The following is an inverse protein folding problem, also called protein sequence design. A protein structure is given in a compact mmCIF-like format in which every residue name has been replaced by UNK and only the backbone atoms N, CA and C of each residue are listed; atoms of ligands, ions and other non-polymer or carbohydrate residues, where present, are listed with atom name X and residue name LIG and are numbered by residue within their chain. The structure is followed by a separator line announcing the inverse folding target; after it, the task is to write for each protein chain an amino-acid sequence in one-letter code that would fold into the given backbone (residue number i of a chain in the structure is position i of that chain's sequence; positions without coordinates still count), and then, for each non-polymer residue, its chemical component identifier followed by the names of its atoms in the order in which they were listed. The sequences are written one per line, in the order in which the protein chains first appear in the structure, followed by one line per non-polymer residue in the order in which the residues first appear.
data_IF_851761210825
#
_entry.id   IF_851761210825
#
_cell.length_a   1.000
_cell.length_b   1.000
_cell.length_c   1.000
_cell.angle_alpha   90.00
_cell.angle_beta   90.00
_cell.angle_gamma   90.00
#
_symmetry.space_group_name_H-M   'P 1'
#
loop_
_entity.id
_entity.type
_entity.pdbx_description
1 polymer ?
#
# COMPACT_ATOMS: atom_id res chain seq x y z
N UNK A 1 6.29 -16.83 2.26
CA UNK A 1 5.80 -15.63 0.94
C UNK A 1 4.32 -16.55 0.92
N UNK A 2 4.15 -17.75 0.12
CA UNK A 2 2.93 -18.32 -0.04
C UNK A 2 2.21 -18.62 0.72
N UNK A 3 2.12 -18.28 1.73
CA UNK A 3 1.36 -18.48 2.74
C UNK A 3 0.67 -17.33 3.25
N UNK A 4 1.07 -16.15 2.74
CA UNK A 4 0.29 -14.92 3.11
C UNK A 4 0.86 -14.31 4.14
N UNK A 5 1.87 -14.73 4.95
CA UNK A 5 2.90 -14.24 6.13
C UNK A 5 3.81 -13.29 5.71
N UNK A 6 3.61 -12.31 6.69
CA UNK A 6 4.69 -11.26 6.49
C UNK A 6 6.24 -12.02 6.38
N UNK A 7 6.89 -11.26 5.66
CA UNK A 7 8.43 -11.05 5.66
C UNK A 7 8.90 -10.64 7.44
N UNK A 8 10.08 -11.43 7.89
CA UNK A 8 10.78 -11.08 9.37
C UNK A 8 11.02 -9.63 9.77
N UNK A 9 10.12 -8.98 10.34
CA UNK A 9 10.05 -7.14 10.77
C UNK A 9 11.77 -6.73 10.38
N UNK A 10 12.44 -7.14 11.11
CA UNK A 10 14.06 -6.91 11.12
C UNK A 10 14.55 -7.13 10.01
N UNK A 11 14.39 -7.94 8.96
CA UNK A 11 15.03 -8.02 7.50
C UNK A 11 14.26 -6.66 7.03
N UNK A 12 12.93 -6.43 7.09
CA UNK A 12 12.19 -4.74 6.16
C UNK A 12 12.94 -4.23 6.74
N UNK A 13 12.82 -4.06 8.04
CA UNK A 13 13.40 -2.60 8.57
C UNK A 13 14.93 -2.30 8.48
N UNK A 14 16.13 -3.49 8.34
CA UNK A 14 17.17 -3.82 8.14
C UNK A 14 17.28 -2.92 6.64
N UNK A 15 16.84 -3.18 5.51
CA UNK A 15 16.24 -3.03 4.30
C UNK A 15 16.18 -1.41 4.44
N UNK A 16 15.16 -1.26 4.92
CA UNK A 16 14.55 0.48 4.88
C UNK A 16 15.94 1.58 5.64
N UNK A 17 16.30 0.70 6.40
CA UNK A 17 17.75 1.70 7.24
C UNK A 17 18.78 1.64 6.12
N UNK A 18 19.31 0.76 5.35
CA UNK A 18 20.22 0.74 4.53
C UNK A 18 19.44 1.43 2.90
N UNK A 19 18.43 1.31 2.97
CA UNK A 19 17.86 3.04 1.97
C UNK A 19 17.84 3.70 2.32
N UNK A 20 17.56 4.33 3.35
CA UNK A 20 17.14 5.60 4.08
C UNK A 20 19.18 6.51 4.36
N UNK A 21 19.94 5.40 4.77
CA UNK A 21 21.25 6.01 4.56
C UNK A 21 22.33 5.90 3.55
N UNK A 22 21.68 5.20 2.63
CA UNK A 22 22.28 5.41 1.13
C UNK A 22 21.82 6.67 0.66
N UNK A 23 20.25 7.61 1.05
CA UNK A 23 20.00 8.75 0.00
C UNK A 23 20.62 10.12 0.74
N UNK A 24 20.32 10.97 -0.27
CA UNK A 24 20.83 12.39 0.57
C UNK A 24 20.05 12.49 2.00
N UNK A 25 20.73 13.46 2.16
CA UNK A 25 20.20 13.79 3.71
C UNK A 25 18.72 14.79 3.57
N UNK A 26 18.82 15.60 2.55
CA UNK A 26 17.43 16.16 1.97
C UNK A 26 16.69 15.74 1.05
N UNK A 27 16.80 14.64 1.10
CA UNK A 27 15.97 13.73 0.23
C UNK A 27 14.56 13.14 0.85
N UNK A 28 13.41 13.42 0.67
CA UNK A 28 12.24 13.15 0.95
C UNK A 28 12.13 11.75 0.47
N UNK A 29 11.43 10.92 1.21
CA UNK A 29 10.97 9.61 0.95
C UNK A 29 9.65 9.29 1.47
N UNK A 30 8.74 8.56 0.21
CA UNK A 30 7.50 8.03 0.83
C UNK A 30 7.41 6.77 0.81
N UNK A 31 7.01 5.74 1.86
CA UNK A 31 7.02 4.45 1.99
C UNK A 31 5.44 4.27 1.96
N UNK A 32 5.45 3.35 0.66
CA UNK A 32 4.48 2.50 -0.01
C UNK A 32 4.27 1.44 1.13
N UNK A 33 3.10 1.17 1.82
CA UNK A 33 2.50 -0.09 2.05
C UNK A 33 3.70 -0.69 3.43
N UNK A 34 5.02 0.29 3.84
CA UNK A 34 5.28 0.20 5.30
C UNK A 34 5.62 1.24 6.18
N UNK A 35 5.18 1.39 7.09
CA UNK A 35 5.25 0.14 8.37
C UNK A 35 3.84 -0.24 7.90
N UNK A 36 3.38 -1.85 8.11
CA UNK A 36 2.17 -2.91 8.36
C UNK A 36 1.91 -2.88 9.79
N UNK A 37 2.50 -3.17 10.91
CA UNK A 37 2.65 -2.86 12.20
C UNK A 37 3.13 -1.77 12.95
N UNK A 38 2.52 -1.69 14.32
CA UNK A 38 3.31 -1.17 14.91
C UNK A 38 4.59 -1.09 16.06
N UNK A 39 4.87 -2.56 15.78
CA UNK A 39 6.78 -2.41 16.22
C UNK A 39 7.53 -2.22 14.75
N UNK A 40 6.71 -2.14 13.89
CA UNK A 40 7.74 -1.67 12.54
C UNK A 40 8.10 -0.44 13.00
N UNK A 41 6.95 0.62 12.89
CA UNK A 41 6.80 1.69 13.07
C UNK A 41 7.43 2.34 14.14
N UNK A 42 7.53 1.66 15.65
CA UNK A 42 8.28 2.38 16.62
C UNK A 42 9.89 1.36 15.90
N UNK A 43 10.28 0.72 14.77
CA UNK A 43 11.75 0.61 14.68
C UNK A 43 12.15 1.53 13.56
N UNK A 44 11.33 2.08 12.78
CA UNK A 44 11.49 3.34 11.52
C UNK A 44 11.88 4.59 12.29
N UNK A 45 11.03 4.56 13.38
CA UNK A 45 10.51 6.01 14.39
C UNK A 45 12.36 6.38 14.62
N UNK A 46 13.18 4.99 15.43
CA UNK A 46 13.99 4.62 15.98
C UNK A 46 15.35 4.79 14.96
N UNK A 47 15.33 4.39 13.60
CA UNK A 47 15.87 4.45 12.39
C UNK A 47 16.18 6.14 11.98
N UNK A 48 15.16 6.62 11.88
CA UNK A 48 14.74 8.18 11.23
C UNK A 48 15.56 8.93 12.89
N UNK A 49 15.52 8.71 13.77
CA UNK A 49 15.91 9.82 15.01
C UNK A 49 17.32 9.88 15.06
N UNK A 50 18.31 8.29 14.50
CA UNK A 50 19.50 7.73 15.00
C UNK A 50 20.06 8.22 13.33
N UNK A 51 19.39 8.74 12.79
CA UNK A 51 19.52 9.78 11.13
C UNK A 51 18.89 10.90 11.13
N UNK A 52 18.36 11.68 12.37
CA UNK A 52 18.04 13.07 12.25
C UNK A 52 17.30 13.23 11.52
N UNK A 53 16.17 12.32 11.33
CA UNK A 53 14.95 12.26 10.27
C UNK A 53 13.44 12.43 11.02
N UNK A 54 12.78 13.13 10.29
CA UNK A 54 11.13 11.95 11.41
C UNK A 54 10.18 11.77 9.55
N UNK A 55 9.07 11.27 10.43
CA UNK A 55 8.01 11.46 9.37
C UNK A 55 7.09 12.64 9.49
N UNK A 56 6.81 13.09 8.57
CA UNK A 56 6.74 14.23 8.21
C UNK A 56 5.18 14.33 8.26
N UNK A 57 4.52 13.12 7.62
CA UNK A 57 2.98 13.11 7.06
C UNK A 57 3.10 11.47 7.02
N UNK A 58 1.49 11.48 7.42
CA UNK A 58 0.93 9.99 7.24
C UNK A 58 -0.35 10.38 6.88
N UNK A 59 -0.24 9.63 5.75
CA UNK A 59 -1.98 9.23 4.52
C UNK A 59 -2.38 8.14 4.44
N UNK A 60 -3.75 8.17 5.11
CA UNK A 60 -4.41 7.02 5.18
C UNK A 60 -5.41 6.85 4.13
N UNK A 61 -5.20 6.05 3.30
CA UNK A 61 -6.46 5.78 1.95
C UNK A 61 -7.70 4.72 2.76
N UNK A 62 -8.57 5.70 3.10
CA UNK A 62 -10.10 4.54 2.95
C UNK A 62 -10.98 4.46 1.66
N UNK A 63 -11.35 3.02 1.66
CA UNK A 63 -12.14 2.44 1.39
C UNK A 63 -13.13 1.28 1.94
N UNK A 64 -14.34 1.32 1.60
CA UNK A 64 -15.26 0.62 2.06
C UNK A 64 -14.69 -0.75 1.44
N UNK A 65 -15.20 -1.83 2.57
CA UNK A 65 -14.44 -2.74 2.45
C UNK A 65 -15.05 -3.83 1.20
N UNK A 66 -16.41 -3.67 0.79
CA UNK A 66 -16.70 -4.08 -0.36
C UNK A 66 -16.46 -3.88 -1.45
N UNK A 67 -15.76 -2.77 -1.84
CA UNK A 67 -15.12 -1.94 -2.76
C UNK A 67 -13.70 -2.43 -2.86
N UNK A 68 -12.88 -2.69 -1.67
CA UNK A 68 -12.01 -3.20 -1.91
C UNK A 68 -12.01 -4.97 -2.16
N UNK A 69 -12.77 -5.72 -1.68
CA UNK A 69 -13.16 -6.66 -2.26
C UNK A 69 -13.44 -7.16 -3.60
N UNK A 70 -14.68 -6.03 -4.16
CA UNK A 70 -14.60 -6.34 -5.42
C UNK A 70 -13.42 -5.71 -6.56
N UNK A 71 -12.69 -4.60 -5.94
CA UNK A 71 -11.45 -4.18 -6.74
C UNK A 71 -10.19 -5.13 -6.86
N UNK A 72 -10.09 -5.62 -5.70
CA UNK A 72 -8.88 -7.08 -5.67
C UNK A 72 -9.66 -7.79 -6.03
N UNK A 73 -10.34 -8.92 -6.34
CA UNK A 73 -10.93 -9.94 -7.02
C UNK A 73 -11.44 -9.62 -8.11
N UNK A 74 -11.63 -8.71 -8.97
CA UNK A 74 -11.50 -8.00 -10.18
C UNK A 74 -10.58 -7.95 -11.07
N UNK A 75 -9.23 -8.27 -10.23
CA UNK A 75 -8.03 -7.56 -10.95
C UNK A 75 -7.00 -8.89 -11.49
N UNK A 76 -7.01 -8.03 -13.11
CA UNK A 76 -6.11 -9.05 -14.04
C UNK A 76 -4.72 -8.21 -14.28
N UNK A 77 -3.37 -9.41 -14.01
CA UNK A 77 -2.72 -8.97 -14.77
C UNK A 77 -2.08 -9.76 -16.00
N UNK A 78 -0.88 -9.16 -16.57
CA UNK A 78 -0.19 -9.32 -17.66
C UNK A 78 1.07 -9.99 -17.32
N UNK A 79 1.40 -11.45 -17.21
CA UNK A 79 3.00 -11.68 -17.33
C UNK A 79 3.80 -11.68 -17.93
N UNK A 80 3.47 -10.73 -18.95
CA UNK A 80 4.37 -10.72 -20.12
C UNK A 80 4.98 -8.78 -19.96
N UNK A 81 4.10 -8.27 -19.98
CA UNK A 81 4.37 -6.77 -19.99
C UNK A 81 3.97 -5.89 -18.41
N UNK A 82 3.50 -6.66 -17.22
CA UNK A 82 3.28 -6.42 -16.26
C UNK A 82 1.75 -4.98 -16.24
N UNK A 83 0.79 -5.30 -17.19
CA UNK A 83 -0.23 -4.62 -17.75
C UNK A 83 -1.03 -4.60 -16.78
N UNK A 84 -1.58 -3.91 -15.66
CA UNK A 84 -2.82 -4.39 -14.88
C UNK A 84 -4.51 -3.66 -15.19
N UNK A 85 -5.36 -4.60 -15.22
CA UNK A 85 -6.78 -4.49 -15.75
C UNK A 85 -7.82 -4.96 -14.47
N UNK A 86 -9.12 -4.38 -14.63
CA UNK A 86 -9.88 -4.70 -13.74
C UNK A 86 -11.40 -4.89 -14.27
N UNK A 87 -12.25 -6.60 -13.82
CA UNK A 87 -13.07 -6.66 -14.94
C UNK A 87 -14.42 -5.69 -14.39
N UNK A 88 -14.06 -5.07 -13.61
CA UNK A 88 -15.17 -4.13 -13.21
C UNK A 88 -15.29 -2.58 -13.36
N UNK A 89 -13.50 -2.18 -13.17
CA UNK A 89 -13.53 -0.84 -13.48
C UNK A 89 -12.69 -0.51 -14.72
N UNK A 90 -11.81 -1.28 -15.18
CA UNK A 90 -10.99 -1.37 -16.21
C UNK A 90 -11.03 -2.38 -17.50
N UNK A 91 -11.94 -2.80 -17.55
CA UNK A 91 -11.58 -3.82 -18.19
C UNK A 91 -10.90 -3.83 -19.54
N UNK A 92 -9.53 -4.65 -19.71
CA UNK A 92 -9.53 -5.44 -21.25
C UNK A 92 -10.42 -5.17 -22.37
N UNK A 93 -9.83 -4.56 -23.66
CA UNK A 93 -10.82 -4.73 -25.00
C UNK A 93 -11.43 -6.04 -24.99
N UNK A 94 -10.63 -7.08 -25.11
CA UNK A 94 -11.26 -8.26 -24.88
C UNK A 94 -10.87 -8.91 -23.94
N UNK A 95 -12.17 -9.94 -23.53
CA UNK A 95 -12.29 -10.36 -22.00
C UNK A 95 -10.89 -11.19 -21.93
N UNK A 96 -9.88 -11.36 -20.98
CA UNK A 96 -8.74 -12.83 -20.80
C UNK A 96 -7.60 -12.08 -22.01
N UNK A 97 -7.66 -10.79 -22.38
CA UNK A 97 -6.40 -10.54 -23.83
C UNK A 97 -5.68 -9.08 -23.10
N UNK A 98 -4.74 -8.93 -23.26
CA UNK A 98 -3.95 -8.10 -22.45
C UNK A 98 -3.98 -7.12 -23.93
N UNK A 99 -4.58 -5.61 -23.78
CA UNK A 99 -4.69 -4.79 -25.13
C UNK A 99 -3.30 -4.32 -25.80
N UNK A 100 -1.85 -4.34 -24.27
CA UNK A 100 -0.94 -4.00 -24.79
C UNK A 100 0.00 -5.01 -25.27
N UNK A 101 -0.23 -6.03 -25.31
CA UNK A 101 0.59 -7.09 -25.65
C UNK A 101 0.72 -8.17 -26.41
N UNK A 102 -1.24 -8.35 -26.05
CA UNK A 102 -2.07 -9.40 -26.54
C UNK A 102 -1.98 -10.98 -25.94
N UNK A 103 -1.03 -10.97 -25.10
CA UNK A 103 -1.02 -11.99 -24.71
C UNK A 103 -2.00 -12.23 -23.32
N UNK A 104 -2.47 -13.89 -22.78
CA UNK A 104 -3.47 -13.88 -21.70
C UNK A 104 -3.49 -13.33 -20.73
N UNK A 105 -4.82 -12.61 -20.02
CA UNK A 105 -4.51 -11.88 -18.71
C UNK A 105 -4.57 -12.89 -17.61
N UNK A 106 -3.82 -13.24 -16.46
CA UNK A 106 -4.01 -14.26 -14.85
C UNK A 106 -4.61 -13.16 -14.17
N UNK A 107 -5.11 -14.07 -13.34
CA UNK A 107 -5.76 -13.67 -12.11
C UNK A 107 -4.86 -14.28 -11.33
N UNK A 108 -4.94 -13.44 -10.29
CA UNK A 108 -3.54 -13.65 -8.55
C UNK A 108 -4.35 -14.80 -8.03
N UNK A 109 -3.43 -15.74 -7.39
CA UNK A 109 -3.98 -16.54 -6.41
C UNK A 109 -4.03 -15.76 -5.10
N UNK A 110 -3.46 -14.81 -4.92
CA UNK A 110 -3.65 -13.56 -3.56
C UNK A 110 -4.97 -12.46 -3.83
N UNK A 111 -6.09 -12.56 -5.19
CA UNK A 111 -6.70 -11.89 -6.01
C UNK A 111 -7.73 -12.75 -5.54
N UNK A 112 -8.04 -14.01 -5.17
CA UNK A 112 -9.29 -14.96 -5.03
C UNK A 112 -10.33 -14.00 -3.86
N UNK A 113 -11.23 -14.01 -3.82
CA UNK A 113 -12.27 -13.35 -3.06
C UNK A 113 -12.04 -13.92 -1.50
N UNK A 114 -11.82 -15.22 -1.14
CA UNK A 114 -11.50 -15.56 0.28
C UNK A 114 -9.97 -15.46 0.66
N UNK A 115 -9.27 -14.87 -0.12
CA UNK A 115 -7.35 -14.77 0.08
C UNK A 115 -7.87 -13.27 0.36
N UNK A 116 -8.46 -11.90 -0.14
CA UNK A 116 -8.71 -11.24 0.13
C UNK A 116 -9.18 -10.88 1.48
N UNK A 117 -10.47 -11.79 1.75
CA UNK A 117 -10.92 -11.55 3.36
C UNK A 117 -10.02 -11.51 4.05
N UNK A 118 -9.62 -12.93 4.17
CA UNK A 118 -8.16 -13.02 5.02
C UNK A 118 -7.22 -11.63 4.81
N UNK A 119 -6.59 -10.92 3.74
CA UNK A 119 -6.03 -9.87 4.03
C UNK A 119 -6.73 -8.93 4.45
N UNK A 120 -8.02 -8.41 4.85
CA UNK A 120 -8.16 -7.72 5.00
C UNK A 120 -8.39 -7.97 6.66
N UNK A 121 -9.08 -9.26 7.12
CA UNK A 121 -8.68 -9.15 8.71
C UNK A 121 -7.43 -9.20 8.84
N UNK A 122 -6.23 -9.54 8.42
CA UNK A 122 -4.73 -9.57 8.67
C UNK A 122 -4.46 -7.82 8.83
N UNK A 123 -4.81 -7.06 7.82
CA UNK A 123 -4.94 -5.50 7.91
C UNK A 123 -5.26 -5.08 9.29
N UNK A 124 -6.98 -5.55 9.62
CA UNK A 124 -7.66 -4.41 10.57
C UNK A 124 -7.14 -5.39 11.84
N UNK A 125 -6.59 -6.77 11.95
CA UNK A 125 -5.35 -7.21 13.21
C UNK A 125 -4.29 -6.58 13.63
N UNK A 126 -3.55 -5.95 13.06
CA UNK A 126 -2.14 -5.44 12.40
C UNK A 126 -1.56 -4.15 11.63
N UNK A 127 -2.32 -3.71 11.06
CA UNK A 127 -2.05 -2.35 10.12
C UNK A 127 -2.84 -1.10 10.71
N UNK A 128 -4.48 -1.63 11.31
CA UNK A 128 -5.15 -0.72 11.21
C UNK A 128 -5.06 0.07 12.60
N UNK A 129 -3.78 -0.94 13.75
CA UNK A 129 -3.90 -0.12 15.00
C UNK A 129 -2.34 0.79 14.66
N UNK A 130 -2.03 1.08 13.74
CA UNK A 130 -1.03 1.98 13.15
C UNK A 130 -1.46 3.66 13.51
N UNK A 131 -2.73 3.69 13.02
CA UNK A 131 -3.69 5.02 13.00
C UNK A 131 -3.46 5.62 14.25
N UNK A 132 -3.68 4.51 15.21
CA UNK A 132 -4.00 5.41 16.48
C UNK A 132 -2.52 5.67 17.17
N UNK A 133 -1.88 4.76 16.50
CA UNK A 133 0.06 4.81 17.22
C UNK A 133 0.21 6.00 16.86
N UNK A 134 -0.17 6.81 15.16
CA UNK A 134 0.55 7.51 14.66
C UNK A 134 -0.58 9.31 15.52
N UNK A 135 -1.71 8.75 15.01
CA UNK A 135 -2.59 10.05 16.63
C UNK A 135 -2.12 10.11 17.31
N UNK A 136 -1.36 9.13 18.43
CA UNK A 136 -0.65 9.49 19.55
C UNK A 136 0.46 10.44 19.44
N UNK A 137 1.21 10.18 18.13
CA UNK A 137 2.67 10.53 18.38
C UNK A 137 2.68 11.89 17.48
N UNK A 138 1.44 12.49 17.69
CA UNK A 138 1.59 14.02 16.54
C UNK A 138 2.15 13.83 15.25
N UNK A 139 2.33 13.12 14.50
CA UNK A 139 2.00 13.04 13.35
C UNK A 139 1.04 13.48 12.58
N UNK A 140 0.92 14.28 11.87
CA UNK A 140 0.07 14.87 10.46
C UNK A 140 -0.51 13.89 10.08
N UNK A 141 -1.25 13.09 10.79
CA UNK A 141 -2.61 12.19 9.86
C UNK A 141 -3.33 12.54 9.59
N UNK A 142 -3.64 12.28 7.72
CA UNK A 142 -4.27 12.61 6.87
C UNK A 142 -5.43 11.47 6.61
N UNK A 143 -6.48 11.72 6.63
CA UNK A 143 -7.40 10.60 5.57
C UNK A 143 -7.44 11.25 4.48
N UNK A 144 -8.08 9.99 3.35
CA UNK A 144 -8.37 10.43 1.88
C UNK A 144 -9.24 9.33 1.27
N UNK A 145 -10.53 9.54 0.83
CA UNK A 145 -11.41 8.71 0.28
C UNK A 145 -10.96 8.11 -1.01
N UNK A 146 -10.56 6.97 -0.42
CA UNK A 146 -9.50 5.77 -1.80
C UNK A 146 -10.63 5.47 -2.45
N UNK A 147 -11.88 5.56 -2.35
CA UNK A 147 -13.03 4.64 -3.01
C UNK A 147 -13.30 5.85 -4.30
N UNK A 148 -12.65 7.01 -4.26
CA UNK A 148 -13.46 8.14 -5.04
C UNK A 148 -12.78 7.62 -6.61
N UNK A 149 -13.24 8.03 -7.43
CA UNK A 149 -12.56 8.58 -8.93
C UNK A 149 -10.71 8.31 -8.35
N UNK A 150 -9.78 7.89 -9.62
CA UNK A 150 -8.29 8.29 -9.65
C UNK A 150 -7.82 9.63 -9.31
N UNK A 151 -8.67 10.48 -10.39
CA UNK A 151 -7.87 11.78 -10.61
C UNK A 151 -8.75 12.72 -9.16
N UNK A 152 -9.57 12.58 -8.12
CA UNK A 152 -9.90 12.66 -6.98
C UNK A 152 -9.30 12.42 -5.82
N UNK A 153 -8.75 10.99 -6.24
CA UNK A 153 -7.64 10.29 -4.79
C UNK A 153 -6.57 11.26 -4.78
N UNK A 154 -6.17 11.46 -6.42
CA UNK A 154 -4.96 11.99 -6.63
C UNK A 154 -5.06 13.16 -5.85
N UNK A 155 -5.97 13.88 -6.43
CA UNK A 155 -5.99 15.41 -5.80
C UNK A 155 -6.41 15.81 -4.34
N UNK A 156 -6.62 14.58 -3.28
CA UNK A 156 -6.89 14.85 -1.93
C UNK A 156 -5.62 14.29 -1.52
N UNK A 157 -5.12 13.28 -2.45
CA UNK A 157 -3.24 12.73 -1.93
C UNK A 157 -2.57 14.47 -1.90
N UNK A 158 -2.63 15.35 -3.03
CA UNK A 158 -1.93 15.98 -3.28
C UNK A 158 -1.90 17.01 -1.83
N UNK A 159 -3.66 17.37 -1.88
CA UNK A 159 -4.15 18.19 -0.56
C UNK A 159 -3.48 18.19 0.96
N UNK A 160 -3.42 16.45 0.78
CA UNK A 160 -2.75 15.95 2.44
C UNK A 160 -1.63 16.55 2.45
N UNK A 161 -0.86 16.35 1.54
CA UNK A 161 1.09 16.52 1.19
C UNK A 161 1.05 17.92 1.49
N UNK A 162 0.26 19.19 0.87
CA UNK A 162 0.56 20.47 0.80
C UNK A 162 0.08 21.11 2.22
N UNK A 163 -0.44 20.45 3.09
CA UNK A 163 -1.14 20.88 4.51
C UNK A 163 -0.23 20.65 5.62
#
# INVERSE_FOLDING_TARGET
MDRGELVPDSVIVGMVRELLEALPGDAGVVFDVFPRTVAQAEALDTVLDELGRAVDRVVVLHADDEVLVRRLSGRRSCPECGAVYNVHFNPPAAEGVCDRCGQGLKHRVDDQPEAVRNRLEVYRRQTEPLRAFYEAHSTALRRVEGDLPVDEVQAGLQRALDQ
#
